data_IF_169878366749
#
_entry.id   IF_169878366749
#
_cell.length_a   1.000
_cell.length_b   1.000
_cell.length_c   1.000
_cell.angle_alpha   90.00
_cell.angle_beta   90.00
_cell.angle_gamma   90.00
#
_symmetry.space_group_name_H-M   'P 1'
#
loop_
_entity.id
_entity.type
_entity.pdbx_description
1 polymer ?
#
# COMPACT_ATOMS: atom_id res chain seq x y z
N UNK A 1 10.74 -11.99 -4.15
CA UNK A 1 11.45 -11.77 -2.77
C UNK A 1 12.77 -11.11 -2.86
N UNK A 2 13.53 -11.20 -4.07
CA UNK A 2 14.81 -10.74 -4.17
C UNK A 2 15.19 -9.06 -3.02
N UNK A 3 14.37 -8.49 -2.66
CA UNK A 3 14.59 -7.31 -2.47
C UNK A 3 13.92 -7.05 -1.13
N UNK A 4 13.14 -7.81 -0.32
CA UNK A 4 12.89 -7.80 1.07
C UNK A 4 14.08 -7.70 2.10
N UNK A 5 14.67 -6.66 2.77
CA UNK A 5 15.53 -7.42 3.68
C UNK A 5 14.63 -7.87 4.72
N UNK A 6 13.94 -7.61 4.91
CA UNK A 6 13.40 -7.89 6.41
C UNK A 6 12.28 -9.09 6.73
N UNK A 7 12.62 -10.31 5.38
CA UNK A 7 11.73 -11.30 5.36
C UNK A 7 10.06 -11.32 5.95
N UNK A 8 9.91 -10.03 5.77
CA UNK A 8 8.12 -9.98 6.64
C UNK A 8 7.43 -9.90 5.25
N UNK A 9 6.36 -10.85 5.24
CA UNK A 9 5.48 -10.76 4.41
C UNK A 9 4.46 -9.71 4.36
N UNK A 10 4.54 -8.72 4.87
CA UNK A 10 3.47 -7.52 5.14
C UNK A 10 4.11 -6.42 3.98
N UNK A 11 5.28 -6.46 3.30
CA UNK A 11 5.52 -5.74 2.49
C UNK A 11 5.08 -6.11 0.63
N UNK A 12 4.79 -7.38 0.68
CA UNK A 12 4.74 -8.21 -0.51
C UNK A 12 2.88 -8.07 -1.16
N UNK A 13 2.15 -7.86 -0.18
CA UNK A 13 0.88 -8.41 -0.39
C UNK A 13 0.40 -7.43 -1.96
N UNK A 14 0.88 -6.73 -2.31
CA UNK A 14 0.92 -5.40 -3.36
C UNK A 14 1.59 -5.43 -4.40
N UNK A 15 2.86 -6.47 -4.64
CA UNK A 15 3.37 -6.58 -4.94
C UNK A 15 3.03 -8.30 -5.90
N UNK A 16 2.40 -9.25 -4.19
CA UNK A 16 1.43 -10.28 -5.03
C UNK A 16 0.36 -9.88 -6.35
N UNK A 17 -0.27 -9.04 -5.12
CA UNK A 17 -1.93 -8.71 -5.87
C UNK A 17 -1.75 -7.96 -7.37
N UNK A 18 -0.47 -7.21 -7.02
CA UNK A 18 -0.21 -6.77 -9.02
C UNK A 18 0.52 -7.76 -9.78
N UNK A 19 0.54 -8.85 -9.36
CA UNK A 19 0.85 -9.99 -10.23
C UNK A 19 2.55 -10.01 -10.73
N UNK A 20 3.33 -9.38 -10.23
CA UNK A 20 4.69 -9.88 -10.10
C UNK A 20 4.84 -10.94 -10.00
N UNK A 21 6.48 -11.21 -11.21
CA UNK A 21 6.44 -12.87 -10.93
C UNK A 21 7.37 -13.06 -9.79
N UNK A 22 7.23 -14.19 -9.19
CA UNK A 22 8.52 -14.74 -8.18
C UNK A 22 7.58 -15.31 -7.02
N UNK A 23 5.84 -15.04 -7.25
CA UNK A 23 5.33 -16.04 -6.10
C UNK A 23 4.69 -17.24 -6.47
N UNK A 24 5.16 -17.53 -7.89
CA UNK A 24 4.59 -18.97 -7.87
C UNK A 24 5.32 -20.19 -7.65
N UNK A 25 3.85 -20.97 -6.80
CA UNK A 25 4.87 -22.10 -5.81
C UNK A 25 5.01 -21.80 -4.36
N UNK A 26 4.62 -20.58 -4.20
CA UNK A 26 4.77 -19.91 -2.80
C UNK A 26 2.86 -19.44 -2.44
N UNK A 27 2.29 -18.84 -3.66
CA UNK A 27 1.19 -18.24 -3.38
C UNK A 27 0.18 -18.53 -4.20
N UNK A 28 -1.16 -19.00 -4.21
CA UNK A 28 -2.20 -19.54 -5.41
C UNK A 28 -1.95 -18.54 -6.54
N UNK A 29 -2.04 -18.85 -7.67
CA UNK A 29 -2.87 -18.03 -8.90
C UNK A 29 -3.56 -17.21 -8.56
N UNK A 30 -2.95 -15.96 -9.45
CA UNK A 30 -4.27 -14.61 -9.47
C UNK A 30 -5.48 -14.72 -10.28
N UNK A 31 -6.43 -15.12 -10.31
CA UNK A 31 -7.56 -14.77 -11.48
C UNK A 31 -7.92 -13.42 -11.76
N UNK A 32 -7.36 -12.63 -10.99
CA UNK A 32 -7.33 -11.44 -11.61
C UNK A 32 -6.25 -10.43 -10.85
N UNK A 33 -5.62 -9.84 -11.48
CA UNK A 33 -4.30 -8.71 -10.96
C UNK A 33 -5.14 -7.53 -10.72
N UNK A 34 -4.49 -6.82 -9.83
CA UNK A 34 -4.65 -5.42 -9.48
C UNK A 34 -3.93 -4.54 -10.15
N UNK A 35 -4.20 -3.33 -11.00
CA UNK A 35 -3.19 -3.11 -11.81
C UNK A 35 -2.51 -1.95 -10.77
N UNK A 36 -1.54 -1.71 -10.67
CA UNK A 36 -0.58 -0.76 -9.42
C UNK A 36 -1.29 0.68 -9.49
N UNK A 37 -1.75 0.67 -10.87
CA UNK A 37 -2.10 2.53 -11.39
C UNK A 37 -3.20 2.86 -10.23
N UNK A 38 -4.38 2.17 -10.09
CA UNK A 38 -5.59 1.91 -9.36
C UNK A 38 -5.20 1.70 -7.79
N UNK A 39 -4.27 1.77 -7.25
CA UNK A 39 -3.43 1.81 -5.94
C UNK A 39 -3.03 3.13 -5.57
N UNK A 40 -4.14 3.13 -4.28
CA UNK A 40 -3.26 4.48 -3.31
C UNK A 40 -2.88 3.68 -2.13
N UNK A 41 -1.86 4.09 -1.70
CA UNK A 41 -1.28 3.44 -0.30
C UNK A 41 -0.86 4.57 -0.03
N UNK A 42 -1.63 5.01 1.65
CA UNK A 42 -1.15 5.92 2.42
C UNK A 42 -0.78 5.48 4.07
N UNK A 43 0.05 6.03 4.95
CA UNK A 43 0.98 5.87 5.88
C UNK A 43 1.93 5.27 6.05
N UNK A 44 2.86 4.67 4.84
CA UNK A 44 3.71 3.95 5.02
C UNK A 44 5.00 5.28 5.95
N UNK A 45 5.61 4.66 7.17
CA UNK A 45 6.30 5.19 8.07
C UNK A 45 7.72 4.29 7.95
N UNK A 46 8.35 3.32 7.06
CA UNK A 46 9.28 2.55 7.51
C UNK A 46 8.67 1.48 6.04
N UNK A 47 9.50 2.74 4.73
CA UNK A 47 9.41 1.89 3.56
C UNK A 47 10.74 1.88 2.82
N UNK A 48 11.35 1.10 2.64
CA UNK A 48 13.04 1.11 2.22
C UNK A 48 12.98 2.11 0.92
N UNK A 49 14.08 2.95 0.67
CA UNK A 49 14.12 3.77 -0.97
C UNK A 49 13.82 2.76 -1.76
N UNK A 50 14.40 1.72 -1.69
CA UNK A 50 13.98 1.15 -3.04
C UNK A 50 12.86 0.23 -3.40
N UNK A 51 12.05 -0.13 -1.87
CA UNK A 51 10.50 -0.50 -2.46
C UNK A 51 9.87 0.72 -2.64
N UNK A 52 10.36 2.23 -2.37
CA UNK A 52 9.38 3.08 -2.82
C UNK A 52 9.72 3.57 -4.07
N UNK A 53 10.86 3.32 -4.46
CA UNK A 53 11.08 3.49 -5.95
C UNK A 53 10.59 2.83 -6.79
N UNK A 54 10.14 1.14 -6.27
CA UNK A 54 9.48 0.47 -7.35
C UNK A 54 8.27 0.71 -7.16
N UNK A 55 7.71 1.06 -5.85
CA UNK A 55 6.12 1.35 -6.02
C UNK A 55 5.77 2.63 -6.80
N UNK A 56 6.34 3.80 -6.90
CA UNK A 56 6.27 4.78 -7.74
C UNK A 56 6.31 4.08 -9.41
N UNK A 57 7.86 3.80 -9.53
CA UNK A 57 7.95 3.12 -11.11
C UNK A 57 6.74 2.44 -11.38
N UNK A 58 6.12 1.54 -10.61
CA UNK A 58 4.85 1.10 -10.64
C UNK A 58 3.69 1.23 -11.13
N UNK A 59 3.57 3.11 -11.17
CA UNK A 59 2.67 4.14 -10.87
C UNK A 59 1.51 3.66 -9.39
N UNK A 60 2.28 3.14 -8.64
CA UNK A 60 1.45 3.29 -7.54
C UNK A 60 1.01 4.79 -6.92
N UNK A 61 0.62 4.93 -6.28
CA UNK A 61 0.16 6.48 -5.52
C UNK A 61 0.25 6.22 -4.03
N UNK A 62 1.07 7.09 -3.72
CA UNK A 62 2.14 6.61 -2.39
C UNK A 62 2.11 8.24 -1.66
N UNK A 63 1.62 7.77 -0.39
CA UNK A 63 1.63 9.14 0.43
C UNK A 63 1.52 8.31 2.18
N UNK A 64 3.26 9.18 2.34
CA UNK A 64 4.09 8.60 3.08
C UNK A 64 3.52 9.31 4.86
N UNK A 65 3.82 9.16 6.01
CA UNK A 65 3.18 9.84 7.27
C UNK A 65 3.56 11.52 7.18
N UNK A 66 4.68 11.65 6.40
CA UNK A 66 5.12 13.07 6.20
C UNK A 66 4.11 13.88 5.25
N UNK A 67 3.66 13.18 4.40
CA UNK A 67 2.79 13.85 3.39
C UNK A 67 1.22 14.53 3.90
N UNK A 68 1.43 12.94 4.75
CA UNK A 68 -0.29 13.42 5.62
C UNK A 68 0.61 14.17 6.51
N UNK A 69 0.73 14.31 7.54
CA UNK A 69 1.21 15.53 8.33
C UNK A 69 1.27 16.94 7.75
N UNK A 70 1.97 16.56 6.62
CA UNK A 70 1.68 18.45 5.85
C UNK A 70 0.40 18.56 5.36
N UNK A 71 -0.21 17.86 4.88
CA UNK A 71 -1.59 18.06 4.07
C UNK A 71 -2.65 17.50 4.73
N UNK A 72 -2.59 16.51 5.72
CA UNK A 72 -4.07 15.91 6.20
C UNK A 72 -4.35 15.08 5.02
N UNK A 73 -5.10 13.85 4.77
CA UNK A 73 -5.43 12.67 4.54
C UNK A 73 -6.57 13.21 3.30
N UNK A 74 -7.74 13.76 4.01
CA UNK A 74 -8.31 14.57 3.19
C UNK A 74 -8.47 14.60 1.50
N UNK A 75 -7.19 15.83 1.36
CA UNK A 75 -6.59 16.25 0.23
C UNK A 75 -5.75 15.29 -0.23
N UNK A 76 -5.14 14.69 0.28
CA UNK A 76 -4.40 13.39 -0.97
C UNK A 76 -5.02 12.69 -1.47
N UNK A 77 -6.16 11.85 -0.66
CA UNK A 77 -7.39 10.98 -1.22
C UNK A 77 -8.51 11.84 -2.36
N UNK A 78 -8.30 12.46 -2.37
CA UNK A 78 -9.39 13.50 -3.21
C UNK A 78 -9.38 12.98 -4.66
N UNK A 79 -7.59 13.01 -5.10
CA UNK A 79 -7.49 13.13 -6.45
C UNK A 79 -7.82 11.43 -7.13
N UNK A 80 -7.70 10.28 -6.30
CA UNK A 80 -7.70 9.12 -6.38
C UNK A 80 -9.22 9.28 -5.91
N UNK A 81 -10.08 9.34 -5.32
CA UNK A 81 -11.43 8.91 -5.63
C UNK A 81 -12.27 10.05 -6.62
N UNK A 82 -11.41 10.92 -6.93
CA UNK A 82 -12.10 11.03 -8.35
C UNK A 82 -11.75 10.60 -9.61
N UNK A 83 -10.78 9.78 -9.46
CA UNK A 83 -10.48 8.59 -10.58
C UNK A 83 -11.68 7.41 -10.52
N UNK A 84 -12.01 7.35 -9.10
CA UNK A 84 -12.33 5.72 -8.90
C UNK A 84 -13.84 6.31 -9.49
N UNK A 85 -14.70 7.29 -8.97
CA UNK A 85 -15.82 8.01 -9.61
C UNK A 85 -16.10 8.21 -10.95
N UNK A 86 -15.03 8.54 -11.77
CA UNK A 86 -15.07 9.00 -13.20
C UNK A 86 -14.89 7.58 -13.96
N UNK A 87 -14.27 5.75 -13.29
CA UNK A 87 -14.51 5.05 -13.76
C UNK A 87 -15.60 4.30 -13.50
N UNK A 88 -16.50 4.70 -12.70
CA UNK A 88 -17.71 3.71 -11.94
C UNK A 88 -17.33 2.87 -11.21
N UNK A 89 -15.89 2.86 -10.85
CA UNK A 89 -15.01 2.40 -10.06
C UNK A 89 -15.91 1.44 -8.87
N UNK A 90 -15.65 0.27 -7.81
CA UNK A 90 -15.51 0.19 -6.67
C UNK A 90 -14.59 0.42 -5.73
N UNK A 91 -14.56 1.36 -4.20
CA UNK A 91 -13.19 1.26 -3.62
C UNK A 91 -13.33 0.05 -2.92
N UNK A 92 -12.27 -0.77 -2.64
CA UNK A 92 -11.85 -1.17 -1.58
C UNK A 92 -10.78 -0.80 -0.90
N UNK A 93 -11.15 -0.75 1.02
CA UNK A 93 -9.99 -0.24 1.80
C UNK A 93 -9.79 -1.25 2.54
N UNK A 94 -8.48 -1.34 2.17
CA UNK A 94 -7.59 -2.34 3.43
C UNK A 94 -7.02 -1.15 4.15
N UNK A 95 -7.41 -1.58 5.78
CA UNK A 95 -6.82 -0.74 6.76
C UNK A 95 -6.11 -1.54 7.67
N UNK A 96 -5.05 -1.43 7.86
CA UNK A 96 -4.42 -1.73 8.92
C UNK A 96 -4.61 -1.33 10.18
N UNK A 97 -4.44 -1.93 11.20
CA UNK A 97 -4.83 -1.07 12.74
C UNK A 97 -3.58 -0.28 13.50
N UNK A 98 -2.31 -0.84 12.80
CA UNK A 98 -1.60 -0.16 13.02
C UNK A 98 -0.36 1.36 12.81
N UNK A 99 -1.96 1.42 11.81
CA UNK A 99 -1.86 3.07 11.27
C UNK A 99 -2.61 4.18 12.50
N UNK A 100 -3.27 3.90 13.78
CA UNK A 100 -3.82 4.11 14.63
C UNK A 100 -2.71 4.65 15.36
N UNK A 101 -2.57 5.79 16.04
CA UNK A 101 -1.81 5.89 17.50
C UNK A 101 -1.73 4.78 18.35
N UNK A 102 -0.46 4.56 18.93
CA UNK A 102 -0.63 3.79 20.18
C UNK A 102 -1.78 4.39 21.30
N UNK A 103 -2.22 5.33 21.35
CA UNK A 103 -2.91 5.68 22.51
C UNK A 103 -4.43 5.45 22.14
N UNK A 104 -4.73 5.20 20.96
CA UNK A 104 -6.18 4.80 20.23
C UNK A 104 -6.00 3.66 20.12
N UNK A 105 -5.43 2.63 20.03
CA UNK A 105 -5.10 0.89 19.80
C UNK A 105 -4.09 0.59 20.25
N UNK A 106 -4.20 0.35 21.81
CA UNK A 106 -2.50 -0.04 22.42
C UNK A 106 -1.97 -1.87 22.34
N UNK A 107 -3.05 -2.83 21.45
CA UNK A 107 -2.76 -4.28 21.39
C UNK A 107 -2.55 -4.25 19.34
N UNK A 108 -1.29 -3.91 18.93
CA UNK A 108 -0.70 -4.03 17.89
C UNK A 108 0.71 -4.89 17.58
N UNK A 109 1.04 -5.77 17.38
CA UNK A 109 2.42 -6.44 17.81
C UNK A 109 3.51 -6.01 17.21
N UNK A 110 3.58 -4.49 16.43
CA UNK A 110 4.50 -4.00 15.87
C UNK A 110 4.56 -2.67 16.11
N UNK A 111 4.75 -1.62 16.77
CA UNK A 111 4.64 -0.57 17.73
C UNK A 111 5.88 -0.04 16.98
N UNK A 112 5.28 0.96 15.77
CA UNK A 112 6.29 1.99 15.65
C UNK A 112 6.01 3.50 16.16
#
# INVERSE_FOLDING_TARGET
LDTTTSGNLHGVPLAYASGRPGFNGYFPDLSAAVDPARVCTMGLRSVDPAERRALKDAGVTVHDMRAIDEHGIAPLLRAFLARIEEANGLLHVSLDVDFLDPSIAPAVGTTV
#
